data_IF_070211160159
#
_entry.id   IF_070211160159
#
_cell.length_a   1.000
_cell.length_b   1.000
_cell.length_c   1.000
_cell.angle_alpha   90.00
_cell.angle_beta   90.00
_cell.angle_gamma   90.00
#
_symmetry.space_group_name_H-M   'P 1'
#
loop_
_entity.id
_entity.type
_entity.pdbx_description
1 polymer ?
#
# COMPACT_ATOMS: atom_id res chain seq x y z
N UNK A 1 -4.71 -28.15 0.40
CA UNK A 1 -3.73 -27.21 -0.30
C UNK A 1 -3.07 -27.67 -1.23
N UNK A 2 -2.68 -29.00 -1.73
CA UNK A 2 -1.79 -29.70 -2.81
C UNK A 2 -2.69 -29.59 -4.14
N UNK A 3 -3.97 -30.01 -4.22
CA UNK A 3 -4.71 -29.98 -5.24
C UNK A 3 -4.74 -28.46 -5.71
N UNK A 4 -5.00 -27.62 -4.62
CA UNK A 4 -5.14 -26.31 -5.00
C UNK A 4 -4.10 -25.12 -5.39
N UNK A 5 -2.89 -26.23 -5.01
CA UNK A 5 -1.77 -24.77 -5.63
C UNK A 5 -1.62 -25.82 -7.08
N UNK A 6 -1.55 -27.09 -7.17
CA UNK A 6 -1.84 -27.75 -8.38
C UNK A 6 -2.58 -26.81 -9.52
N UNK A 7 -3.85 -26.68 -8.90
CA UNK A 7 -5.12 -25.93 -10.04
C UNK A 7 -4.26 -24.36 -10.26
N UNK A 8 -4.14 -23.83 -9.35
CA UNK A 8 -3.39 -22.45 -9.64
C UNK A 8 -2.26 -22.50 -10.04
N UNK A 9 -1.41 -23.04 -10.40
CA UNK A 9 0.06 -22.77 -10.98
C UNK A 9 -0.02 -22.49 -12.81
N UNK A 10 -0.38 -22.15 -13.25
CA UNK A 10 -0.34 -21.75 -14.48
C UNK A 10 -0.47 -20.53 -14.00
N UNK A 11 -0.63 -19.76 -13.28
CA UNK A 11 -0.84 -18.93 -12.50
C UNK A 11 0.77 -17.83 -12.24
N UNK A 12 1.08 -19.50 -11.47
CA UNK A 12 3.17 -19.04 -11.19
C UNK A 12 3.74 -18.83 -12.51
N UNK A 13 3.39 -19.69 -13.31
CA UNK A 13 4.09 -19.50 -14.73
C UNK A 13 3.77 -18.54 -15.73
N UNK A 14 2.65 -17.92 -15.49
CA UNK A 14 2.25 -16.37 -15.92
C UNK A 14 2.93 -15.39 -15.05
N UNK A 15 3.19 -15.41 -14.06
CA UNK A 15 3.78 -14.44 -13.34
C UNK A 15 5.07 -14.58 -13.43
N UNK A 16 5.45 -15.40 -13.67
CA UNK A 16 7.11 -15.56 -13.60
C UNK A 16 7.33 -15.34 -15.81
N UNK A 17 6.90 -15.67 -16.09
CA UNK A 17 6.70 -15.25 -17.87
C UNK A 17 6.74 -13.51 -17.26
N UNK A 18 5.59 -13.15 -17.70
CA UNK A 18 5.51 -11.63 -16.67
C UNK A 18 6.82 -10.89 -16.04
N UNK A 19 7.32 -11.41 -15.28
CA UNK A 19 8.18 -10.80 -14.46
C UNK A 19 9.69 -10.85 -15.32
N UNK A 20 9.65 -12.16 -16.18
CA UNK A 20 10.83 -11.90 -17.09
C UNK A 20 10.74 -11.09 -18.60
N UNK A 21 9.35 -11.26 -19.03
CA UNK A 21 9.38 -10.38 -20.31
C UNK A 21 9.27 -9.16 -19.62
N UNK A 22 9.43 -8.49 -18.88
CA UNK A 22 9.19 -6.76 -18.33
C UNK A 22 10.36 -6.83 -17.25
N UNK A 23 11.51 -7.62 -17.38
CA UNK A 23 12.89 -7.81 -16.93
C UNK A 23 13.41 -6.18 -17.41
N UNK A 24 13.91 -5.26 -16.88
CA UNK A 24 14.56 -4.42 -17.37
C UNK A 24 15.85 -4.83 -16.76
N UNK A 25 16.99 -4.36 -17.32
CA UNK A 25 18.52 -4.54 -16.88
C UNK A 25 19.08 -3.53 -16.51
N UNK A 26 18.31 -2.33 -16.34
CA UNK A 26 18.41 -1.03 -15.65
C UNK A 26 17.82 -1.12 -14.50
N UNK A 27 17.71 -0.58 -13.53
CA UNK A 27 17.23 0.26 -11.94
C UNK A 27 16.54 0.87 -12.71
N UNK A 28 14.89 1.30 -12.76
CA UNK A 28 14.34 2.25 -12.83
C UNK A 28 12.95 2.72 -11.47
N UNK A 29 12.24 3.92 -11.80
CA UNK A 29 11.23 4.14 -10.68
C UNK A 29 12.53 4.52 -9.24
N UNK A 30 10.97 3.37 -8.46
CA UNK A 30 11.90 3.15 -7.00
C UNK A 30 13.25 2.56 -6.80
N UNK A 31 13.30 1.26 -7.94
CA UNK A 31 13.90 0.23 -7.69
C UNK A 31 15.69 0.91 -7.28
N UNK A 32 16.06 1.86 -7.84
CA UNK A 32 17.53 2.37 -7.09
C UNK A 32 17.73 2.95 -5.66
N UNK A 33 16.43 3.46 -5.17
CA UNK A 33 16.19 3.54 -3.69
C UNK A 33 16.21 2.40 -2.78
N UNK A 34 15.22 1.32 -2.97
CA UNK A 34 15.56 0.05 -2.21
C UNK A 34 16.32 -0.38 -2.61
N UNK A 35 17.09 -0.63 -3.43
CA UNK A 35 18.44 -0.93 -3.50
C UNK A 35 19.60 -0.39 -2.62
N UNK A 36 19.60 1.28 -2.52
CA UNK A 36 20.51 1.61 -1.66
C UNK A 36 19.94 1.06 -0.24
N UNK A 37 18.59 1.33 0.08
CA UNK A 37 18.44 1.25 1.33
C UNK A 37 18.86 -0.18 1.91
N UNK A 38 18.46 -1.07 1.35
CA UNK A 38 18.66 -2.56 1.33
C UNK A 38 20.35 -2.72 1.47
N UNK A 39 20.70 -2.02 0.69
CA UNK A 39 22.76 -2.03 0.98
C UNK A 39 23.16 -1.29 2.33
N UNK A 40 22.35 -0.39 2.49
CA UNK A 40 22.50 0.49 4.02
C UNK A 40 22.04 -0.82 5.48
N UNK A 41 20.64 -1.24 5.04
CA UNK A 41 20.54 -2.33 6.02
C UNK A 41 21.69 -3.30 6.23
N UNK A 42 22.47 -3.70 5.18
CA UNK A 42 23.79 -4.61 5.11
C UNK A 42 24.42 -4.29 6.30
N UNK A 43 24.21 -2.67 5.83
CA UNK A 43 25.87 -1.94 6.56
C UNK A 43 25.52 -1.21 8.05
N UNK A 44 24.66 -1.46 8.68
CA UNK A 44 23.91 -1.86 9.93
C UNK A 44 23.81 -0.02 10.01
N UNK A 45 23.03 0.34 8.76
CA UNK A 45 22.21 1.63 8.80
C UNK A 45 20.90 1.45 7.83
N UNK A 46 20.28 2.99 7.54
CA UNK A 46 18.90 2.69 6.70
C UNK A 46 18.74 3.93 6.06
N UNK A 47 18.57 4.74 6.29
CA UNK A 47 18.84 6.32 5.59
C UNK A 47 20.50 6.08 5.56
N UNK A 48 20.74 7.03 4.60
CA UNK A 48 21.83 7.77 3.77
C UNK A 48 22.64 8.68 4.85
N UNK A 49 24.12 8.54 4.44
CA UNK A 49 25.01 8.81 5.69
C UNK A 49 24.67 10.28 5.70
N UNK A 50 24.52 11.05 6.82
CA UNK A 50 24.08 12.79 6.60
C UNK A 50 22.85 13.12 6.23
N UNK A 51 22.08 12.20 5.72
CA UNK A 51 20.53 12.25 5.04
C UNK A 51 19.79 11.91 6.00
N UNK A 52 18.52 12.70 6.43
CA UNK A 52 16.96 12.27 7.02
C UNK A 52 16.32 11.33 5.67
N UNK A 53 16.32 11.48 4.67
CA UNK A 53 15.72 10.61 3.97
C UNK A 53 15.15 9.93 3.64
N UNK A 54 13.91 9.35 4.26
CA UNK A 54 12.95 8.53 4.27
C UNK A 54 12.17 7.93 3.78
N UNK A 55 12.31 8.28 2.04
CA UNK A 55 11.05 8.09 1.31
C UNK A 55 10.21 6.53 1.31
N UNK A 56 10.68 5.87 1.42
CA UNK A 56 10.59 4.68 1.30
C UNK A 56 10.71 4.01 3.17
N UNK A 57 9.79 2.72 3.51
CA UNK A 57 10.09 2.20 4.47
C UNK A 57 10.35 0.86 4.33
N UNK A 58 11.43 0.14 5.73
CA UNK A 58 12.34 -0.50 5.47
C UNK A 58 11.68 -2.00 5.18
N UNK A 59 10.79 -2.06 5.01
CA UNK A 59 9.86 -3.56 4.42
C UNK A 59 10.47 -4.21 3.44
N UNK A 60 10.33 -3.68 2.35
CA UNK A 60 10.66 -4.00 1.24
C UNK A 60 12.85 -4.23 1.44
N UNK A 61 13.05 -3.15 1.74
CA UNK A 61 14.52 -3.40 1.49
C UNK A 61 15.26 -4.32 2.49
N UNK A 62 14.53 -4.35 3.51
CA UNK A 62 14.72 -5.93 4.60
C UNK A 62 14.47 -7.18 3.29
N UNK A 63 13.84 -7.15 2.58
CA UNK A 63 13.73 -8.80 1.85
C UNK A 63 14.64 -8.68 0.86
N UNK A 64 14.54 -7.80 0.54
CA UNK A 64 15.73 -7.75 -0.34
C UNK A 64 17.53 -7.72 0.19
N UNK A 65 17.73 -7.45 1.22
CA UNK A 65 18.78 -7.87 1.84
C UNK A 65 19.67 -9.04 1.78
N UNK A 66 18.83 -9.86 1.75
CA UNK A 66 19.52 -11.27 1.96
C UNK A 66 19.91 -11.47 0.58
N UNK A 67 19.28 -11.19 -0.28
CA UNK A 67 19.51 -10.93 -1.39
C UNK A 67 20.57 -10.41 -2.58
N UNK A 68 20.63 -9.36 -1.72
CA UNK A 68 22.08 -8.57 -1.74
C UNK A 68 23.31 -9.13 -1.15
N UNK A 69 22.89 -9.79 -0.04
CA UNK A 69 24.09 -10.62 0.57
C UNK A 69 25.04 -11.74 -0.18
N UNK A 70 24.55 -12.00 -0.68
CA UNK A 70 25.84 -12.94 -1.91
C UNK A 70 26.76 -12.30 -2.85
N UNK A 71 27.85 -11.99 -1.55
CA UNK A 71 28.96 -11.50 -2.27
C UNK A 71 29.63 -12.28 -3.24
N UNK A 72 29.25 -13.68 -3.67
CA UNK A 72 29.84 -14.26 -4.71
C UNK A 72 29.10 -13.36 -6.05
N UNK A 73 28.34 -12.71 -6.25
CA UNK A 73 27.61 -12.35 -7.44
C UNK A 73 27.45 -10.43 -7.18
N UNK A 74 28.13 -9.80 -8.02
CA UNK A 74 27.81 -8.50 -7.94
C UNK A 74 26.61 -7.77 -8.11
N UNK A 75 25.64 -7.28 -7.50
CA UNK A 75 24.20 -6.47 -7.96
C UNK A 75 24.29 -5.70 -9.05
N UNK A 76 25.46 -5.95 -9.49
CA UNK A 76 25.16 -5.14 -11.42
C UNK A 76 24.79 -6.24 -12.28
N UNK A 77 25.34 -7.60 -11.82
CA UNK A 77 24.74 -8.62 -12.39
C UNK A 77 23.19 -8.79 -12.77
N UNK A 78 22.77 -9.32 -13.68
CA UNK A 78 21.97 -9.23 -14.22
C UNK A 78 20.72 -10.30 -13.70
N UNK A 79 21.76 -11.28 -12.93
CA UNK A 79 21.18 -12.82 -12.76
C UNK A 79 20.11 -12.19 -10.98
N UNK A 80 21.38 -11.39 -10.17
CA UNK A 80 20.79 -11.13 -9.04
C UNK A 80 19.38 -10.27 -9.19
N UNK A 81 19.44 -9.28 -10.28
CA UNK A 81 18.40 -8.41 -10.03
C UNK A 81 17.24 -9.12 -11.14
N UNK A 82 17.60 -10.23 -11.95
CA UNK A 82 16.11 -10.89 -11.79
C UNK A 82 16.16 -11.94 -10.83
N UNK A 83 16.83 -12.06 -9.95
CA UNK A 83 16.35 -12.90 -8.96
C UNK A 83 15.37 -12.33 -7.61
N UNK A 84 15.96 -11.13 -7.90
CA UNK A 84 15.14 -10.33 -6.49
C UNK A 84 13.41 -9.55 -7.18
N UNK A 85 13.50 -9.47 -8.85
CA UNK A 85 12.54 -8.74 -9.75
C UNK A 85 11.54 -10.57 -9.32
N UNK A 86 12.25 -11.78 -9.91
CA UNK A 86 11.26 -13.13 -9.50
C UNK A 86 10.24 -13.09 -7.81
N UNK A 87 11.22 -12.72 -7.06
CA UNK A 87 10.27 -12.83 -5.87
C UNK A 87 9.10 -12.12 -5.69
N UNK A 88 8.80 -11.22 -6.53
CA UNK A 88 7.29 -10.59 -6.52
C UNK A 88 6.43 -11.38 -7.01
N UNK A 89 6.68 -12.47 -8.24
CA UNK A 89 5.98 -13.65 -8.91
C UNK A 89 5.63 -14.40 -7.53
N UNK A 90 6.42 -14.62 -7.08
CA UNK A 90 6.07 -15.83 -5.77
C UNK A 90 4.96 -15.36 -4.91
N UNK A 91 5.90 -13.98 -4.58
CA UNK A 91 4.59 -13.73 -3.01
C UNK A 91 3.40 -13.16 -3.99
N UNK A 92 2.68 -12.98 -5.20
CA UNK A 92 1.84 -12.48 -5.47
C UNK A 92 1.33 -14.11 -5.97
N UNK A 93 1.68 -15.53 -6.37
CA UNK A 93 1.47 -16.65 -6.03
C UNK A 93 0.99 -16.53 -5.31
N UNK A 94 1.86 -16.71 -3.73
CA UNK A 94 1.80 -16.66 -2.07
C UNK A 94 0.29 -16.34 -1.84
N UNK A 95 0.41 -15.11 -1.99
CA UNK A 95 -1.19 -14.21 -1.85
C UNK A 95 -2.65 -14.98 -2.54
N UNK A 96 -2.09 -15.31 -3.80
CA UNK A 96 -3.57 -15.96 -4.13
C UNK A 96 -4.01 -17.12 -3.70
N UNK A 97 -2.98 -17.57 -3.22
CA UNK A 97 -3.08 -18.89 -2.54
C UNK A 97 -3.85 -18.79 -1.06
N UNK A 98 -3.23 -17.67 -0.64
CA UNK A 98 -4.03 -17.01 1.00
C UNK A 98 -5.51 -16.96 0.41
N UNK A 99 -5.44 -15.69 -0.46
CA UNK A 99 -6.71 -15.45 -0.51
C UNK A 99 -7.75 -16.37 -0.80
N UNK A 100 -7.41 -17.57 -1.66
CA UNK A 100 -8.15 -18.96 -1.46
C UNK A 100 -8.70 -19.66 -0.37
N UNK A 101 -7.65 -19.02 0.80
CA UNK A 101 -7.57 -20.47 1.80
C UNK A 101 -8.42 -19.21 2.62
N UNK A 102 -8.59 -18.26 2.79
CA UNK A 102 -9.13 -17.31 2.87
C UNK A 102 -10.84 -17.31 3.06
N UNK A 103 -11.33 -17.31 1.53
CA UNK A 103 -12.56 -17.27 1.08
C UNK A 103 -13.30 -18.66 1.20
N UNK A 104 -12.37 -20.02 0.92
CA UNK A 104 -12.95 -21.36 1.58
C UNK A 104 -13.72 -21.44 3.22
N UNK A 105 -13.17 -20.51 3.94
CA UNK A 105 -13.64 -20.86 5.10
C UNK A 105 -15.00 -20.28 5.54
N UNK A 106 -15.42 -19.58 3.90
CA UNK A 106 -17.16 -18.90 4.07
C UNK A 106 -17.94 -19.55 3.16
N UNK A 107 -17.17 -20.06 1.69
CA UNK A 107 -17.41 -20.57 0.49
C UNK A 107 -17.28 -22.01 0.64
N UNK A 108 -18.06 -22.37 -0.40
CA UNK A 108 -17.46 -24.09 -1.40
C UNK A 108 -16.41 -23.56 -2.20
N UNK A 109 -15.52 -24.83 -1.89
CA UNK A 109 -14.19 -25.06 -3.22
C UNK A 109 -14.27 -24.38 -4.50
N UNK A 110 -15.35 -24.67 -5.07
CA UNK A 110 -15.36 -24.17 -6.30
C UNK A 110 -15.44 -22.52 -5.87
N UNK A 111 -16.49 -21.62 -5.36
CA UNK A 111 -16.67 -20.61 -5.39
C UNK A 111 -14.75 -19.69 -4.46
N UNK A 112 -14.69 -20.29 -4.09
CA UNK A 112 -13.18 -20.35 -3.31
C UNK A 112 -11.84 -20.17 -4.54
N UNK A 113 -11.77 -21.17 -5.15
CA UNK A 113 -10.75 -21.58 -6.40
C UNK A 113 -10.63 -20.35 -7.36
N UNK A 114 -12.49 -19.45 -7.70
CA UNK A 114 -13.32 -19.04 -8.59
C UNK A 114 -12.42 -17.57 -8.55
N UNK A 115 -12.81 -16.96 -7.29
CA UNK A 115 -12.70 -16.15 -6.40
C UNK A 115 -10.97 -15.65 -6.99
N UNK A 116 -10.10 -16.64 -6.13
CA UNK A 116 -8.63 -16.62 -6.32
C UNK A 116 -8.49 -16.63 -7.38
N UNK A 117 -8.83 -17.37 -8.42
CA UNK A 117 -8.39 -17.38 -9.90
C UNK A 117 -8.47 -16.06 -10.43
N UNK A 118 -9.74 -15.21 -10.27
CA UNK A 118 -10.22 -13.64 -10.44
C UNK A 118 -9.16 -12.79 -10.12
N UNK A 119 -9.07 -12.62 -8.59
CA UNK A 119 -7.53 -12.37 -7.79
C UNK A 119 -6.21 -12.17 -8.71
N UNK A 120 -5.93 -13.57 -9.00
CA UNK A 120 -5.16 -14.09 -9.73
C UNK A 120 -4.76 -13.43 -11.11
N UNK A 121 -5.90 -13.47 -11.47
CA UNK A 121 -6.09 -12.48 -13.14
C UNK A 121 -6.01 -11.09 -13.23
N UNK A 122 -6.27 -10.35 -12.04
CA UNK A 122 -6.27 -8.51 -11.70
C UNK A 122 -5.11 -8.10 -11.95
N UNK A 123 -5.26 -8.01 -13.58
CA UNK A 123 -4.19 -7.60 -14.26
C UNK A 123 -3.62 -5.92 -13.54
N UNK A 124 -4.16 -5.32 -13.20
CA UNK A 124 -3.68 -3.94 -12.64
C UNK A 124 -2.19 -4.32 -11.68
N UNK A 125 -2.32 -5.37 -10.59
CA UNK A 125 -0.99 -6.03 -9.96
C UNK A 125 -0.06 -6.44 -11.33
N UNK A 126 0.16 -6.44 -12.38
CA UNK A 126 1.28 -7.11 -13.37
C UNK A 126 1.76 -5.98 -13.82
N UNK A 127 1.79 -4.73 -13.80
CA UNK A 127 2.64 -3.47 -13.68
C UNK A 127 3.80 -3.44 -12.74
N UNK A 128 3.50 -4.13 -11.80
CA UNK A 128 4.90 -4.37 -10.69
C UNK A 128 5.96 -5.25 -11.17
N UNK A 129 5.55 -6.43 -11.75
CA UNK A 129 5.85 -7.91 -11.54
C UNK A 129 7.65 -7.38 -11.98
N UNK A 130 8.03 -6.78 -13.34
CA UNK A 130 9.08 -6.71 -13.73
C UNK A 130 10.09 -5.72 -12.92
N UNK A 131 9.67 -5.47 -12.00
CA UNK A 131 10.42 -4.16 -11.05
C UNK A 131 10.31 -4.84 -9.25
N UNK A 132 11.52 -4.49 -8.92
CA UNK A 132 11.43 -4.24 -7.86
C UNK A 132 10.74 -3.34 -6.79
N UNK A 133 9.88 -3.37 -6.67
CA UNK A 133 8.69 -2.51 -6.34
C UNK A 133 7.88 -3.37 -5.19
N UNK A 134 7.36 -2.05 -4.07
CA UNK A 134 6.79 -2.74 -2.57
C UNK A 134 5.64 -3.61 -2.60
N UNK A 135 4.75 -3.48 -4.32
CA UNK A 135 3.18 -3.77 -4.15
C UNK A 135 2.95 -4.86 -4.19
N UNK A 136 3.50 -6.02 -5.10
CA UNK A 136 3.31 -7.62 -4.66
C UNK A 136 3.97 -8.02 -2.61
N UNK A 137 5.28 -7.70 -2.60
CA UNK A 137 5.15 -7.83 -0.76
C UNK A 137 3.85 -7.19 -0.23
N UNK A 138 2.82 -5.71 -0.51
CA UNK A 138 1.90 -5.46 0.06
C UNK A 138 0.78 -6.16 0.19
N UNK A 139 0.63 -6.69 -1.13
CA UNK A 139 -0.48 -7.96 -1.81
C UNK A 139 -0.73 -8.85 -1.09
N UNK A 140 1.45 -9.40 -0.60
CA UNK A 140 1.24 -10.96 0.05
C UNK A 140 0.94 -10.23 1.86
N UNK A 141 1.26 -9.46 1.70
CA UNK A 141 0.99 -8.96 3.53
C UNK A 141 -0.20 -8.71 3.56
N UNK A 142 -1.41 -7.95 2.82
CA UNK A 142 -2.92 -7.60 3.02
C UNK A 142 -3.30 -9.60 2.56
N UNK A 143 -2.79 -10.10 1.96
CA UNK A 143 -3.47 -11.36 1.50
C UNK A 143 -3.09 -12.26 3.29
N UNK A 144 -2.04 -12.11 3.58
CA UNK A 144 -1.70 -12.62 5.37
C UNK A 144 -3.11 -12.09 6.30
N UNK A 145 -2.88 -10.97 6.42
CA UNK A 145 -4.07 -9.88 6.96
C UNK A 145 -5.18 -10.59 7.15
N UNK A 146 -5.65 -10.73 5.45
CA UNK A 146 -7.09 -11.58 5.40
C UNK A 146 -6.86 -13.03 5.76
N UNK A 147 -6.11 -13.82 5.74
CA UNK A 147 -6.00 -15.46 5.96
C UNK A 147 -6.37 -15.22 7.83
N UNK A 148 -4.87 -14.59 8.30
CA UNK A 148 -4.78 -15.09 9.46
C UNK A 148 -5.49 -14.03 10.51
N UNK A 149 -6.04 -12.93 9.96
CA UNK A 149 -6.92 -11.78 10.94
C UNK A 149 -8.18 -12.33 10.62
N UNK A 150 -9.34 -13.31 10.10
CA UNK A 150 -10.49 -13.07 9.71
C UNK A 150 -10.66 -14.51 11.17
N UNK A 151 -9.95 -15.46 11.09
CA UNK A 151 -9.51 -16.53 11.70
C UNK A 151 -9.44 -16.15 13.13
N UNK A 152 -8.42 -14.99 13.54
CA UNK A 152 -8.43 -14.62 14.65
C UNK A 152 -9.06 -13.94 15.39
N UNK A 153 -9.49 -12.67 14.39
CA UNK A 153 -10.91 -11.96 15.18
C UNK A 153 -11.93 -13.00 15.24
N UNK A 154 -12.21 -13.61 14.32
CA UNK A 154 -13.87 -14.84 14.71
C UNK A 154 -13.10 -16.01 16.01
N UNK A 155 -11.89 -16.50 16.24
CA UNK A 155 -11.77 -17.57 17.50
C UNK A 155 -10.96 -17.02 18.13
N UNK A 156 -9.55 -16.18 18.14
CA UNK A 156 -8.76 -16.03 18.36
C UNK A 156 -7.75 -16.97 18.12
N UNK A 157 -6.72 -17.15 19.34
CA UNK A 157 -5.47 -18.16 19.07
C UNK A 157 -4.49 -17.48 18.66
N UNK A 158 -2.84 -17.62 19.45
CA UNK A 158 -1.49 -17.08 19.48
C UNK A 158 -1.13 -16.70 18.48
N UNK A 159 -1.00 -17.65 17.67
CA UNK A 159 -0.97 -18.23 15.94
C UNK A 159 -1.06 -17.21 15.35
N UNK A 160 -2.80 -17.09 14.86
CA UNK A 160 -3.52 -16.75 14.38
C UNK A 160 -2.89 -14.80 14.60
N UNK A 161 -2.51 -14.56 16.47
CA UNK A 161 -2.47 -13.25 16.52
C UNK A 161 -1.17 -12.99 15.80
N UNK A 162 -0.14 -13.65 16.38
CA UNK A 162 1.16 -13.57 15.82
C UNK A 162 1.19 -13.51 13.90
N UNK A 163 0.56 -13.75 13.13
CA UNK A 163 0.20 -13.91 12.11
C UNK A 163 -0.26 -12.53 11.51
N UNK A 164 -1.51 -12.09 11.86
CA UNK A 164 -2.25 -10.73 11.85
C UNK A 164 -1.51 -10.04 11.77
N UNK A 165 -0.64 -9.75 13.52
CA UNK A 165 0.02 -8.35 13.79
C UNK A 165 1.53 -8.46 13.07
N UNK A 166 2.03 -9.33 12.56
CA UNK A 166 3.12 -9.40 11.86
C UNK A 166 2.57 -9.39 10.71
N UNK A 167 1.73 -9.47 9.73
CA UNK A 167 1.20 -8.75 8.74
C UNK A 167 1.37 -7.64 8.43
N UNK A 168 0.56 -6.76 9.57
CA UNK A 168 0.10 -5.73 9.48
C UNK A 168 1.10 -4.57 10.40
N UNK A 169 2.27 -4.74 10.78
CA UNK A 169 3.80 -4.63 11.38
C UNK A 169 4.47 -4.80 9.93
N UNK A 170 4.50 -5.32 9.28
CA UNK A 170 5.62 -5.54 8.11
C UNK A 170 4.92 -4.75 6.95
N UNK A 171 3.39 -5.04 6.97
CA UNK A 171 2.89 -3.49 5.74
C UNK A 171 3.66 -2.33 5.85
N UNK A 172 2.80 -2.26 7.61
CA UNK A 172 3.46 -0.68 7.81
C UNK A 172 4.84 -0.38 7.70
N UNK A 173 5.77 -1.35 7.84
CA UNK A 173 7.52 -1.21 7.43
C UNK A 173 7.58 -1.07 5.96
N UNK A 174 6.38 -1.76 5.03
CA UNK A 174 6.99 -2.34 3.67
C UNK A 174 5.71 -0.62 3.00
N UNK A 175 4.94 -0.06 3.74
CA UNK A 175 4.25 1.11 2.99
C UNK A 175 3.75 1.87 4.41
N UNK A 176 5.19 2.70 4.33
CA UNK A 176 4.74 3.50 5.65
C UNK A 176 3.13 4.27 6.12
N UNK A 177 2.37 4.69 4.92
CA UNK A 177 0.95 5.17 5.35
C UNK A 177 0.06 3.82 5.95
N UNK A 178 0.62 2.88 6.07
CA UNK A 178 0.11 1.61 6.97
C UNK A 178 0.30 2.11 8.21
N UNK A 179 1.52 2.47 8.99
CA UNK A 179 1.67 3.10 10.05
C UNK A 179 1.07 4.30 10.90
N UNK A 180 0.09 4.82 9.80
CA UNK A 180 -1.03 5.82 10.26
C UNK A 180 -2.75 5.28 10.32
N UNK A 181 -2.76 4.09 9.44
CA UNK A 181 -3.79 3.07 9.26
C UNK A 181 -3.65 2.42 10.42
N UNK A 182 -2.90 1.92 10.84
CA UNK A 182 -3.06 1.18 12.26
C UNK A 182 -2.96 1.68 13.76
N UNK A 183 -2.31 3.35 13.61
CA UNK A 183 -2.57 4.02 14.63
C UNK A 183 -4.48 4.60 14.88
N UNK A 184 -4.73 4.90 13.36
CA UNK A 184 -6.43 5.13 13.50
C UNK A 184 -7.52 3.97 13.70
N UNK A 185 -6.96 2.91 13.14
CA UNK A 185 -7.29 1.67 13.01
C UNK A 185 -7.94 0.97 14.40
N UNK A 186 -6.37 1.58 15.23
CA UNK A 186 -6.56 1.10 16.99
C UNK A 186 -7.31 2.01 17.59
N UNK A 187 -7.35 2.87 17.46
CA UNK A 187 -8.15 4.33 18.10
C UNK A 187 -9.53 3.90 17.45
N UNK A 188 -9.82 3.56 16.42
CA UNK A 188 -11.18 3.08 15.90
C UNK A 188 -11.69 1.48 16.66
N UNK A 189 -10.66 0.77 16.57
CA UNK A 189 -11.22 -0.29 17.30
C UNK A 189 -11.47 0.06 19.13
N UNK A 190 -10.67 0.37 19.47
CA UNK A 190 -10.82 0.67 20.73
C UNK A 190 -12.10 1.19 21.46
N UNK A 191 -12.37 2.51 20.46
CA UNK A 191 -13.28 2.91 20.35
C UNK A 191 -15.09 1.95 20.44
N UNK A 192 -15.01 1.10 19.27
CA UNK A 192 -15.75 0.14 19.01
C UNK A 192 -15.75 -0.81 20.25
N UNK A 193 -14.91 -1.38 20.92
CA UNK A 193 -14.65 -2.18 21.47
C UNK A 193 -15.37 -2.00 22.99
N UNK A 194 -15.28 -0.67 22.93
CA UNK A 194 -15.61 0.17 24.51
C UNK A 194 -17.71 0.58 24.21
N UNK A 195 -17.63 0.90 23.09
CA UNK A 195 -19.09 1.08 22.78
C UNK A 195 -19.89 -0.58 22.40
N UNK A 196 -19.34 -1.19 21.43
CA UNK A 196 -19.94 -2.28 21.40
C UNK A 196 -19.59 -3.32 22.26
N UNK A 197 -18.96 -3.52 23.08
CA UNK A 197 -18.15 -5.11 24.50
C UNK A 197 -18.34 -5.95 23.72
N UNK A 198 -17.84 -5.79 22.33
CA UNK A 198 -17.32 -7.24 21.46
C UNK A 198 -16.31 -7.46 21.82
N UNK A 199 -15.73 -8.69 21.89
CA UNK A 199 -14.34 -9.36 22.31
C UNK A 199 -13.69 -9.18 21.19
N UNK A 200 -14.63 -9.48 19.86
CA UNK A 200 -13.96 -9.09 18.65
C UNK A 200 -13.01 -8.07 18.49
N UNK A 201 -13.49 -7.00 18.62
CA UNK A 201 -12.79 -5.40 18.70
C UNK A 201 -11.32 -4.76 19.56
N UNK A 202 -11.68 -6.05 20.96
CA UNK A 202 -10.35 -5.91 21.72
C UNK A 202 -9.25 -7.07 21.06
N UNK A 203 -9.77 -7.59 19.98
CA UNK A 203 -8.62 -8.98 19.01
C UNK A 203 -8.37 -7.92 18.61
N UNK A 204 -8.65 -7.40 17.81
CA UNK A 204 -8.56 -6.04 16.49
C UNK A 204 -8.06 -5.14 17.36
N UNK A 205 -7.74 -4.47 18.25
CA UNK A 205 -6.85 -3.50 19.15
C UNK A 205 -5.29 -4.73 19.67
N UNK A 206 -5.60 -5.60 19.59
CA UNK A 206 -4.78 -6.51 20.26
C UNK A 206 -3.55 -6.94 18.89
N UNK A 207 -4.18 -7.14 17.62
CA UNK A 207 -3.31 -6.88 16.79
C UNK A 207 -2.95 -5.90 16.07
N UNK A 208 -3.51 -4.82 16.63
CA UNK A 208 -2.69 -3.84 15.59
C UNK A 208 -2.29 -2.90 16.51
N UNK A 209 -1.76 -3.26 18.00
CA UNK A 209 -1.27 -2.81 18.58
C UNK A 209 0.59 -3.74 18.63
N UNK A 210 0.13 -4.95 18.31
CA UNK A 210 0.91 -6.36 18.12
C UNK A 210 1.91 -5.45 16.58
N UNK A 211 0.98 -5.29 15.48
CA UNK A 211 1.88 -4.45 14.01
C UNK A 211 2.41 -3.35 14.80
N UNK A 212 1.69 -2.60 15.64
CA UNK A 212 3.14 -1.00 15.87
C UNK A 212 3.86 -1.36 16.79
N UNK A 213 3.90 -2.57 17.88
CA UNK A 213 5.06 -2.80 18.76
C UNK A 213 6.09 -3.32 17.52
N UNK A 214 6.13 -4.06 16.22
CA UNK A 214 7.10 -5.00 15.53
C UNK A 214 7.43 -3.52 14.76
N UNK A 215 6.82 -2.36 14.83
CA UNK A 215 6.96 -0.95 14.13
C UNK A 215 7.68 -0.17 14.98
N UNK A 216 8.24 -0.33 16.13
CA UNK A 216 9.22 0.23 17.33
C UNK A 216 10.65 0.24 17.11
N UNK A 217 11.19 -0.38 17.12
CA UNK A 217 12.62 -0.32 16.12
C UNK A 217 12.62 0.71 14.77
N UNK A 218 11.96 0.37 14.01
CA UNK A 218 11.91 1.75 12.79
C UNK A 218 11.54 3.20 13.39
N UNK A 219 10.74 3.33 14.15
CA UNK A 219 10.27 4.59 14.72
C UNK A 219 11.09 5.14 15.78
N UNK A 220 11.79 3.99 16.74
CA UNK A 220 13.10 5.28 17.24
C UNK A 220 14.11 5.02 16.43
N UNK A 221 14.41 4.47 15.70
CA UNK A 221 15.18 4.70 14.48
C UNK A 221 15.09 6.34 13.71
N UNK A 222 13.66 6.91 13.16
CA UNK A 222 13.18 7.71 12.59
C UNK A 222 13.63 9.17 13.78
N UNK A 223 12.67 8.61 14.74
CA UNK A 223 13.19 9.80 15.89
C UNK A 223 14.41 9.98 15.85
N UNK A 224 15.39 8.96 16.39
CA UNK A 224 16.99 9.42 16.50
C UNK A 224 17.51 10.45 15.43
N UNK A 225 17.27 10.04 14.24
CA UNK A 225 17.81 10.45 13.29
C UNK A 225 16.91 12.27 12.58
N UNK A 226 15.72 12.48 13.02
CA UNK A 226 15.16 13.70 13.09
C UNK A 226 14.92 14.09 14.17
N UNK A 227 14.81 13.70 15.37
CA UNK A 227 14.41 14.09 16.50
C UNK A 227 12.85 14.82 16.34
N UNK A 228 11.99 13.76 15.68
CA UNK A 228 10.23 14.23 15.41
C UNK A 228 9.87 12.74 15.70
N UNK A 229 8.99 12.49 16.95
CA UNK A 229 8.06 11.33 17.51
C UNK A 229 7.29 11.10 16.32
N UNK A 230 7.15 9.35 15.84
CA UNK A 230 5.94 9.28 15.02
C UNK A 230 6.18 9.34 13.85
N UNK A 231 7.48 9.62 13.22
CA UNK A 231 7.41 10.03 12.10
C UNK A 231 7.71 8.99 11.35
N UNK A 232 6.89 8.61 10.32
CA UNK A 232 7.17 7.31 9.43
C UNK A 232 7.88 7.36 8.08
N UNK A 233 7.89 8.58 7.74
CA UNK A 233 8.72 9.04 6.13
C UNK A 233 8.75 10.22 6.31
N UNK A 234 9.26 10.81 4.70
CA UNK A 234 9.58 12.57 4.61
C UNK A 234 8.95 12.53 3.29
N UNK A 235 8.26 11.75 2.84
CA UNK A 235 7.50 11.72 1.49
C UNK A 235 5.93 12.66 1.99
N UNK A 236 5.46 12.28 2.98
CA UNK A 236 3.95 12.65 3.26
C UNK A 236 3.74 14.03 2.65
N UNK A 237 4.53 15.54 3.74
CA UNK A 237 4.55 16.56 3.18
C UNK A 237 4.09 16.93 1.69
N UNK A 238 5.08 16.25 0.66
CA UNK A 238 5.13 16.90 -0.70
C UNK A 238 4.35 15.63 -1.04
N UNK A 239 3.64 14.75 -0.78
CA UNK A 239 2.27 14.59 -1.23
C UNK A 239 0.82 14.82 -0.91
N UNK A 240 0.60 15.65 0.24
CA UNK A 240 -0.35 16.32 0.82
C UNK A 240 -0.06 17.93 -0.03
N UNK A 241 1.19 18.60 -0.54
CA UNK A 241 1.27 19.85 -1.14
C UNK A 241 1.00 20.14 -2.11
N UNK A 242 1.29 19.04 -3.40
CA UNK A 242 0.83 18.80 -4.49
C UNK A 242 -1.23 18.56 -4.62
N UNK A 243 -1.46 17.60 -3.83
CA UNK A 243 -2.67 17.78 -3.44
C UNK A 243 -3.60 18.89 -2.81
N UNK A 244 -3.07 19.77 -2.31
CA UNK A 244 -2.99 21.02 -2.17
C UNK A 244 -3.21 22.27 -3.15
N UNK A 245 -3.15 22.09 -3.86
CA UNK A 245 -2.26 22.85 -5.18
C UNK A 245 -3.77 24.05 -5.51
N UNK A 246 -3.41 25.27 -5.06
CA UNK A 246 -4.48 26.07 -5.30
C UNK A 246 -5.07 26.23 -6.62
N UNK A 247 -3.67 25.79 -7.64
CA UNK A 247 -3.78 26.41 -9.17
C UNK A 247 -5.06 25.40 -10.15
N UNK A 248 -5.88 26.04 -10.81
CA UNK A 248 -7.25 25.86 -11.29
C UNK A 248 -7.05 24.58 -12.44
N UNK A 249 -5.89 24.71 -12.76
CA UNK A 249 -5.69 23.21 -13.52
C UNK A 249 -4.74 22.08 -13.14
N UNK A 250 -4.45 22.45 -12.00
CA UNK A 250 -3.81 20.81 -10.93
C UNK A 250 -5.30 19.92 -10.48
N UNK A 251 -5.06 18.91 -10.53
CA UNK A 251 -5.90 18.22 -10.32
C UNK A 251 -5.69 17.63 -8.53
N UNK A 252 -4.37 18.08 -8.04
CA UNK A 252 -3.87 17.42 -6.74
C UNK A 252 -3.22 15.96 -7.12
N UNK A 253 -2.98 15.28 -8.27
CA UNK A 253 -1.79 14.52 -8.49
C UNK A 253 -0.43 15.26 -8.69
N UNK A 254 0.47 14.23 -7.76
CA UNK A 254 1.84 14.41 -8.07
C UNK A 254 2.52 14.27 -9.05
N UNK A 255 3.37 15.77 -9.48
CA UNK A 255 3.74 15.88 -11.00
C UNK A 255 5.34 15.62 -10.78
N UNK A 256 5.89 14.93 -11.73
CA UNK A 256 7.20 14.96 -11.90
C UNK A 256 8.17 15.77 -12.28
N UNK A 257 8.49 16.38 -11.58
CA UNK A 257 9.34 17.67 -12.01
C UNK A 257 10.47 17.16 -12.66
N UNK A 258 10.82 16.14 -13.03
CA UNK A 258 12.43 15.64 -13.75
C UNK A 258 11.49 15.51 -14.68
N UNK A 259 10.39 15.04 -15.14
CA UNK A 259 9.79 14.37 -16.31
C UNK A 259 9.12 15.17 -16.97
N UNK A 260 7.94 15.95 -16.22
CA UNK A 260 7.50 16.84 -17.20
C UNK A 260 7.47 18.15 -17.09
N UNK A 261 8.34 18.89 -16.08
CA UNK A 261 8.60 20.10 -16.31
C UNK A 261 10.25 20.25 -16.99
N UNK A 262 10.83 19.66 -17.26
CA UNK A 262 11.86 19.64 -18.21
C UNK A 262 11.98 19.26 -19.57
N UNK A 263 11.33 19.04 -20.00
CA UNK A 263 11.19 19.50 -21.95
C UNK A 263 11.56 20.90 -22.01
N UNK A 264 11.59 21.38 -21.50
CA UNK A 264 11.39 22.79 -21.93
C UNK A 264 11.85 23.63 -20.24
N UNK A 265 13.42 23.79 -20.02
CA UNK A 265 14.13 24.77 -19.22
C UNK A 265 13.51 25.90 -19.06
N UNK A 266 12.91 26.73 -20.09
CA UNK A 266 12.34 28.16 -19.89
C UNK A 266 11.36 28.70 -18.93
N UNK A 267 11.46 29.46 -18.43
CA UNK A 267 10.76 29.94 -17.56
C UNK A 267 9.17 30.43 -18.05
N UNK A 268 8.67 29.08 -19.03
CA UNK A 268 7.20 28.84 -19.90
C UNK A 268 6.90 27.62 -19.49
N UNK A 269 7.49 27.00 -18.76
CA UNK A 269 6.56 26.00 -17.87
C UNK A 269 5.84 26.04 -16.78
N UNK A 270 4.45 25.80 -17.11
CA UNK A 270 3.29 25.86 -15.85
C UNK A 270 3.76 25.60 -14.14
N UNK A 271 4.42 24.90 -14.45
CA UNK A 271 4.48 23.88 -13.34
C UNK A 271 5.90 24.68 -12.95
N UNK A 272 6.61 25.57 -13.39
CA UNK A 272 7.78 25.34 -12.39
C UNK A 272 7.41 27.11 -12.09
N UNK A 273 6.69 27.62 -12.80
CA UNK A 273 6.13 29.10 -12.07
C UNK A 273 5.70 29.16 -11.09
N UNK A 274 4.45 28.02 -11.10
CA UNK A 274 3.58 28.13 -9.79
C UNK A 274 4.21 27.52 -9.12
N UNK A 275 5.47 26.56 -8.72
CA UNK A 275 6.20 25.57 -7.71
C UNK A 275 7.46 26.33 -7.42
N UNK A 276 8.20 26.93 -7.78
CA UNK A 276 9.35 27.11 -8.11
C UNK A 276 9.82 28.02 -6.79
N UNK A 277 9.12 28.86 -6.18
CA UNK A 277 9.47 29.46 -4.54
C UNK A 277 9.13 27.98 -3.67
N UNK A 278 8.38 27.43 -3.83
CA UNK A 278 7.91 26.48 -2.76
C UNK A 278 9.39 25.69 -2.55
N UNK A 279 9.79 24.92 -3.73
CA UNK A 279 11.01 24.12 -4.05
C UNK A 279 12.11 24.93 -3.83
N UNK A 280 12.52 26.07 -3.85
CA UNK A 280 13.42 27.18 -3.41
C UNK A 280 13.51 27.04 -1.92
N UNK A 281 12.43 27.32 -1.28
CA UNK A 281 12.56 27.57 -0.09
C UNK A 281 12.98 26.07 0.55
N UNK A 282 12.06 25.25 0.37
CA UNK A 282 12.21 23.57 0.99
C UNK A 282 13.88 23.26 0.28
N UNK A 283 14.29 23.38 -0.76
CA UNK A 283 15.48 22.66 -1.20
C UNK A 283 16.44 23.35 -1.08
N UNK A 284 16.70 24.68 -0.97
CA UNK A 284 17.54 25.76 -0.78
C UNK A 284 18.37 25.88 -1.91
N UNK A 285 17.74 25.99 -3.38
CA UNK A 285 18.87 26.30 -4.31
C UNK A 285 17.55 26.23 -5.87
N UNK A 286 17.74 27.11 -6.67
CA UNK A 286 17.13 27.46 -7.88
C UNK A 286 17.10 26.46 -8.84
N UNK A 287 15.50 26.20 -9.07
CA UNK A 287 15.35 25.44 -10.29
C UNK A 287 16.00 24.85 -11.48
N UNK A 288 16.89 25.55 -11.69
CA UNK A 288 17.86 25.74 -12.55
C UNK A 288 18.87 24.36 -12.41
N UNK A 289 19.40 23.86 -10.87
CA UNK A 289 20.17 23.40 -10.53
C UNK A 289 19.28 21.88 -10.47
N UNK A 290 18.02 21.78 -10.29
CA UNK A 290 17.24 20.41 -9.83
C UNK A 290 17.58 19.37 -11.51
N UNK A 291 17.60 20.52 -12.48
CA UNK A 291 17.66 20.01 -14.21
C UNK A 291 19.30 18.90 -14.33
N UNK A 292 20.31 19.89 -13.42
CA UNK A 292 21.51 19.40 -13.54
C UNK A 292 21.63 17.81 -12.41
N UNK A 293 21.13 17.93 -11.45
CA UNK A 293 20.77 16.82 -10.32
C UNK A 293 20.43 15.66 -10.57
N UNK A 294 18.76 15.74 -11.69
CA UNK A 294 18.56 14.31 -11.93
C UNK A 294 17.63 13.88 -10.37
N UNK A 295 16.81 13.27 -10.94
CA UNK A 295 15.28 13.22 -10.14
C UNK A 295 15.96 12.42 -8.30
N UNK A 296 16.78 10.98 -8.64
CA UNK A 296 17.37 10.68 -7.83
C UNK A 296 17.82 11.22 -6.92
N UNK A 297 19.37 11.91 -7.27
CA UNK A 297 19.85 12.64 -6.17
C UNK A 297 18.97 14.04 -5.33
N UNK A 298 17.72 14.36 -6.02
CA UNK A 298 16.76 15.03 -5.52
C UNK A 298 16.28 14.48 -4.54
N UNK A 299 15.67 13.23 -4.71
CA UNK A 299 14.84 12.08 -3.26
C UNK A 299 15.65 12.44 -2.24
N UNK A 300 16.37 11.75 -2.42
CA UNK A 300 17.90 12.01 -1.21
C UNK A 300 18.04 12.95 -0.47
N UNK A 301 17.64 14.45 -0.68
CA UNK A 301 17.76 15.59 0.21
C UNK A 301 16.14 15.81 0.48
N UNK A 302 15.03 15.29 0.51
CA UNK A 302 13.88 15.18 1.22
C UNK A 302 14.19 14.84 2.21
N UNK A 303 14.52 15.71 4.07
CA UNK A 303 14.93 15.54 4.96
C UNK A 303 13.16 16.12 5.57
N UNK A 304 13.19 15.65 6.44
CA UNK A 304 12.61 15.97 7.81
C UNK A 304 12.31 17.61 7.85
N UNK A 305 13.13 18.19 7.58
CA UNK A 305 12.92 19.80 7.64
C UNK A 305 12.36 20.19 5.80
N UNK A 306 12.67 19.82 5.09
CA UNK A 306 11.43 19.51 3.57
C UNK A 306 10.70 19.50 3.71
N UNK A 307 10.01 18.23 4.72
CA UNK A 307 9.01 17.19 4.89
C UNK A 307 8.19 18.47 5.41
N UNK A 308 8.55 19.56 5.75
CA UNK A 308 8.02 20.54 7.01
C UNK A 308 7.70 22.23 6.00
N UNK A 309 8.53 21.93 5.00
CA UNK A 309 7.75 23.23 4.95
C UNK A 309 6.71 23.09 3.55
N UNK A 310 7.05 21.65 2.83
CA UNK A 310 5.82 21.57 2.02
C UNK A 310 4.87 20.82 2.87
N UNK A 311 4.77 20.59 4.37
CA UNK A 311 3.36 20.02 5.17
C UNK A 311 2.91 21.58 5.28
N UNK A 312 3.47 22.39 5.58
CA UNK A 312 3.03 23.80 6.32
C UNK A 312 2.33 24.56 5.27
N UNK A 313 3.11 24.80 3.72
CA UNK A 313 2.58 25.33 2.65
C UNK A 313 1.34 24.41 2.32
N UNK A 314 1.28 22.94 2.29
CA UNK A 314 -0.07 22.80 1.89
C UNK A 314 -1.18 22.87 3.25
N UNK A 315 -1.00 23.10 4.19
CA UNK A 315 -2.11 23.54 5.21
C UNK A 315 -2.21 24.95 5.04
N UNK A 316 -1.65 25.63 4.66
CA UNK A 316 -2.04 27.19 4.32
C UNK A 316 -2.70 27.32 2.95
N UNK A 317 -2.38 26.30 2.26
CA UNK A 317 -3.06 26.47 0.66
C UNK A 317 -4.44 26.05 1.39
N UNK A 318 -4.58 24.81 2.28
CA UNK A 318 -6.26 24.49 2.44
C UNK A 318 -6.77 25.45 2.84
N UNK A 319 -6.26 25.75 3.85
CA UNK A 319 -6.90 27.21 4.41
C UNK A 319 -7.12 28.13 3.99
N UNK A 320 -6.92 28.23 3.14
CA UNK A 320 -6.78 29.69 2.04
C UNK A 320 -7.60 29.52 0.91
N UNK A 321 -8.03 27.73 0.18
CA UNK A 321 -8.56 27.25 -0.77
C UNK A 321 -9.33 26.43 -0.79
N UNK A 322 -9.92 26.13 0.24
CA UNK A 322 -10.95 24.76 0.75
C UNK A 322 -11.66 24.22 0.06
N UNK A 323 -12.74 24.56 -1.02
CA UNK A 323 -13.37 24.38 -2.13
C UNK A 323 -12.67 23.79 -3.28
N UNK A 324 -10.95 24.68 -3.58
CA UNK A 324 -10.01 23.74 -4.10
C UNK A 324 -9.54 22.68 -3.69
N UNK A 325 -8.99 22.57 -2.56
CA UNK A 325 -8.80 21.09 -2.09
C UNK A 325 -9.86 20.30 -1.87
N UNK A 326 -11.05 20.63 -1.67
CA UNK A 326 -12.38 19.37 -2.13
C UNK A 326 -12.46 19.14 -3.36
N UNK A 327 -12.20 20.07 -4.42
CA UNK A 327 -12.28 19.58 -5.88
C UNK A 327 -11.32 18.91 -6.16
N UNK A 328 -9.65 18.72 -5.70
CA UNK A 328 -8.74 18.07 -6.05
C UNK A 328 -8.42 16.62 -5.33
N UNK A 329 -9.52 16.59 -3.82
CA UNK A 329 -9.77 15.43 -3.45
C UNK A 329 -11.35 14.25 -4.43
N UNK A 330 -12.02 14.65 -5.03
CA UNK A 330 -12.83 14.36 -6.11
C UNK A 330 -12.22 13.61 -6.89
N UNK A 331 -11.45 14.52 -7.54
CA UNK A 331 -10.13 14.34 -8.52
C UNK A 331 -9.48 13.27 -8.06
N UNK A 332 -8.46 13.04 -6.79
CA UNK A 332 -7.96 12.11 -6.84
C UNK A 332 -8.32 10.74 -6.15
N UNK A 333 -10.10 10.50 -5.66
CA UNK A 333 -10.86 9.68 -5.61
C UNK A 333 -11.20 9.10 -7.22
N UNK A 334 -11.60 9.84 -7.66
CA UNK A 334 -11.35 9.30 -9.15
C UNK A 334 -10.58 8.81 -9.90
N UNK A 335 -9.15 9.32 -9.68
CA UNK A 335 -7.91 8.92 -10.21
C UNK A 335 -7.27 7.41 -9.12
N UNK A 336 -7.60 7.38 -7.78
CA UNK A 336 -7.77 5.89 -7.65
C UNK A 336 -8.25 4.89 -8.16
N UNK A 337 -9.58 5.05 -8.92
CA UNK A 337 -10.14 4.05 -9.02
C UNK A 337 -10.51 3.78 -11.29
N UNK A 338 -9.50 5.11 -11.98
CA UNK A 338 -9.75 5.12 -12.85
C UNK A 338 -8.37 5.00 -13.21
N UNK A 339 -7.35 6.28 -12.68
CA UNK A 339 -6.40 6.81 -13.05
C UNK A 339 -6.35 8.39 -13.83
N UNK A 340 -7.77 8.80 -14.11
CA UNK A 340 -7.67 9.97 -14.18
C UNK A 340 -8.44 10.91 -13.04
N UNK A 341 -8.79 12.45 -13.24
CA UNK A 341 -7.77 13.19 -14.11
C UNK A 341 -6.31 13.04 -13.62
N UNK A 342 -4.88 13.66 -14.24
CA UNK A 342 -4.16 13.49 -14.05
C UNK A 342 -3.40 15.22 -14.51
N UNK A 343 -2.87 16.13 -13.82
CA UNK A 343 -2.51 17.49 -14.09
C UNK A 343 -1.26 17.42 -15.43
N UNK A 344 -1.35 18.11 -16.46
CA UNK A 344 -0.79 18.09 -17.85
C UNK A 344 -0.46 17.30 -18.25
N UNK A 345 -1.21 15.89 -18.08
CA UNK A 345 -1.12 14.79 -18.91
C UNK A 345 -2.03 14.64 -20.14
N UNK A 346 -1.76 14.56 -20.93
CA UNK A 346 -2.95 13.80 -21.90
C UNK A 346 -4.07 12.88 -21.57
N UNK A 347 -5.23 12.64 -21.73
CA UNK A 347 -5.83 11.04 -21.29
C UNK A 347 -5.15 10.12 -22.25
N UNK A 348 -4.63 8.92 -21.94
CA UNK A 348 -3.72 7.86 -22.58
C UNK A 348 -5.37 6.48 -22.43
N UNK A 349 -5.33 6.09 -23.62
CA UNK A 349 -6.06 4.79 -23.55
C UNK A 349 -5.53 3.77 -22.35
N UNK A 350 -4.35 4.00 -22.14
CA UNK A 350 -3.81 3.28 -20.85
C UNK A 350 -4.41 3.33 -19.22
N UNK A 351 -5.44 4.18 -19.25
CA UNK A 351 -5.85 4.87 -18.10
C UNK A 351 -7.22 3.57 -18.26
N UNK A 352 -7.87 3.06 -19.00
CA UNK A 352 -8.82 2.16 -19.58
C UNK A 352 -8.37 0.94 -19.06
N UNK A 353 -7.06 0.70 -18.64
CA UNK A 353 -6.52 -0.64 -17.76
C UNK A 353 -6.64 -0.55 -16.50
N UNK A 354 -7.18 0.53 -15.77
CA UNK A 354 -7.27 0.36 -14.17
C UNK A 354 -8.76 0.99 -14.13
N UNK A 355 -9.37 1.70 -15.26
CA UNK A 355 -10.96 1.49 -14.93
C UNK A 355 -11.62 0.36 -15.01
N UNK A 356 -11.78 -0.12 -15.86
CA UNK A 356 -12.06 -1.34 -16.48
C UNK A 356 -11.96 -2.85 -14.91
N UNK A 357 -11.02 -3.31 -14.57
CA UNK A 357 -10.90 -4.22 -13.30
C UNK A 357 -11.30 -3.89 -11.70
N UNK A 358 -11.12 -2.07 -12.08
CA UNK A 358 -11.36 -1.54 -10.40
C UNK A 358 -13.12 -1.47 -10.44
N UNK A 359 -13.78 -0.81 -11.56
CA UNK A 359 -14.76 -0.38 -11.51
C UNK A 359 -15.71 -2.14 -11.39
N UNK A 360 -15.83 -3.17 -12.78
CA UNK A 360 -15.58 -4.24 -11.75
C UNK A 360 -15.63 -4.69 -10.56
N UNK A 361 -14.53 -4.61 -9.70
CA UNK A 361 -14.71 -4.77 -8.87
C UNK A 361 -15.54 -3.74 -7.41
N UNK A 362 -15.74 -2.73 -7.66
CA UNK A 362 -16.68 -1.72 -6.82
C UNK A 362 -18.09 -2.17 -7.20
N UNK A 363 -18.37 -2.42 -8.41
CA UNK A 363 -19.81 -3.14 -8.68
C UNK A 363 -19.81 -4.70 -7.90
N UNK A 364 -18.90 -5.26 -8.07
CA UNK A 364 -19.16 -6.35 -7.46
C UNK A 364 -19.33 -6.29 -5.85
N UNK A 365 -19.04 -5.49 -5.49
CA UNK A 365 -18.82 -5.26 -3.70
C UNK A 365 -19.80 -4.76 -3.40
N UNK A 366 -20.31 -3.53 -4.56
CA UNK A 366 -21.59 -3.22 -4.13
C UNK A 366 -22.95 -3.79 -4.29
N UNK A 367 -22.88 -4.67 -5.26
CA UNK A 367 -23.76 -5.77 -5.53
C UNK A 367 -23.95 -7.41 -4.89
N UNK A 368 -22.91 -7.27 -3.76
CA UNK A 368 -22.59 -8.07 -2.56
C UNK A 368 -23.02 -7.42 -1.40
N UNK A 369 -23.19 -6.09 -1.27
CA UNK A 369 -23.35 -5.56 -0.20
C UNK A 369 -24.96 -5.03 -0.58
N UNK A 370 -25.46 -5.25 -1.26
CA UNK A 370 -26.66 -4.73 -1.67
C UNK A 370 -28.03 -6.60 -1.51
N UNK A 371 -27.60 -7.48 -2.18
CA UNK A 371 -28.03 -8.31 -1.50
C UNK A 371 -27.73 -9.08 -0.46
N UNK A 372 -27.30 -8.56 0.58
CA UNK A 372 -27.78 -9.22 2.32
C UNK A 372 -27.63 -7.97 3.33
N UNK A 373 -28.19 -7.83 4.35
CA UNK A 373 -28.29 -6.76 5.15
C UNK A 373 -27.09 -6.97 5.68
N UNK A 374 -26.73 -5.05 5.86
CA UNK A 374 -25.22 -5.24 6.37
C UNK A 374 -25.06 -5.75 7.39
N UNK A 375 -26.14 -5.56 8.76
CA UNK A 375 -26.11 -6.15 9.65
C UNK A 375 -25.88 -7.65 10.03
N UNK A 376 -26.20 -8.58 9.09
CA UNK A 376 -25.85 -9.83 9.02
C UNK A 376 -24.54 -10.42 8.56
N UNK A 377 -23.86 -9.64 8.47
CA UNK A 377 -22.19 -9.59 8.01
C UNK A 377 -21.43 -10.17 9.28
N UNK A 378 -20.32 -11.09 9.01
CA UNK A 378 -19.78 -11.41 9.88
C UNK A 378 -18.67 -10.27 10.51
N UNK A 379 -18.31 -10.48 11.86
CA UNK A 379 -17.82 -8.90 12.24
C UNK A 379 -16.46 -8.74 11.95
N UNK A 380 -15.83 -9.98 11.71
CA UNK A 380 -14.49 -9.88 10.92
C UNK A 380 -14.21 -9.27 9.75
N UNK A 381 -15.29 -9.44 8.95
CA UNK A 381 -15.78 -8.79 7.48
C UNK A 381 -15.96 -6.99 7.55
N UNK A 382 -16.52 -6.69 8.86
CA UNK A 382 -16.36 -5.49 9.38
C UNK A 382 -14.99 -4.87 9.74
N UNK A 383 -14.60 -5.75 10.17
CA UNK A 383 -12.90 -5.27 11.31
C UNK A 383 -12.18 -4.92 9.60
N UNK A 384 -11.81 -6.53 8.97
CA UNK A 384 -10.67 -6.22 7.83
C UNK A 384 -11.36 -4.94 6.66
N UNK A 385 -12.52 -5.05 6.80
CA UNK A 385 -13.19 -4.18 5.35
C UNK A 385 -12.64 -2.42 6.21
N UNK A 386 -12.95 -2.33 7.66
CA UNK A 386 -13.21 -1.33 7.75
C UNK A 386 -11.16 -0.48 8.11
N UNK A 387 -10.86 -1.69 8.38
CA UNK A 387 -9.23 -1.32 8.38
C UNK A 387 -8.65 -0.54 6.82
N UNK A 388 -9.51 -1.48 5.81
CA UNK A 388 -9.29 -1.28 4.29
C UNK A 388 -9.95 0.46 4.09
N UNK A 389 -11.21 0.97 4.50
CA UNK A 389 -11.36 1.96 4.29
C UNK A 389 -10.49 2.84 5.48
N UNK A 390 -10.38 2.82 6.77
CA UNK A 390 -9.34 3.65 7.28
C UNK A 390 -7.94 4.08 6.32
N UNK A 391 -7.32 3.16 5.64
CA UNK A 391 -6.53 3.33 4.57
C UNK A 391 -6.24 4.23 3.39
N UNK A 392 -7.50 3.68 3.20
CA UNK A 392 -8.59 4.18 1.57
C UNK A 392 -8.37 5.91 1.86
N UNK A 393 -9.19 5.86 3.27
CA UNK A 393 -9.70 7.61 3.43
C UNK A 393 -8.28 8.50 3.87
N UNK A 394 -7.30 7.77 4.73
CA UNK A 394 -6.01 8.35 4.60
C UNK A 394 -5.52 8.85 3.09
N UNK A 395 -4.73 7.23 2.24
CA UNK A 395 -4.32 7.93 1.36
C UNK A 395 -5.35 8.68 0.12
N UNK A 396 -6.62 8.82 0.67
CA UNK A 396 -7.20 9.56 -0.11
C UNK A 396 -7.14 10.87 -0.21
N UNK A 397 -6.45 11.92 1.30
CA UNK A 397 -6.25 13.16 1.45
C UNK A 397 -4.80 13.29 0.90
N UNK A 398 -4.12 12.47 0.44
CA UNK A 398 -2.60 12.93 -0.19
C UNK A 398 -3.02 12.49 -1.68
N UNK A 399 -1.72 12.71 -2.54
CA UNK A 399 -2.19 12.64 -4.00
C UNK A 399 -1.72 11.15 -3.88
N UNK A 400 -2.74 10.59 -4.75
CA UNK A 400 -2.66 9.12 -4.67
C UNK A 400 -3.02 8.53 -6.05
N UNK A 401 -2.85 7.15 -6.28
CA UNK A 401 -2.55 6.37 -7.91
C UNK A 401 -3.25 4.88 -7.74
N UNK A 402 -3.85 4.69 -9.27
CA UNK A 402 -4.69 3.17 -9.16
C UNK A 402 -3.67 2.18 -8.50
N UNK A 403 -2.83 2.08 -8.21
CA UNK A 403 -1.63 1.13 -7.45
C UNK A 403 -2.03 1.28 -5.80
N UNK A 404 -2.50 2.26 -5.11
CA UNK A 404 -2.85 2.04 -4.06
C UNK A 404 -3.88 1.80 -3.46
N UNK A 405 -5.04 1.56 -4.12
CA UNK A 405 -6.04 0.78 -4.49
C UNK A 405 -5.73 -0.78 -5.01
N UNK A 406 -4.75 -0.93 -5.80
CA UNK A 406 -4.26 -2.62 -6.46
C UNK A 406 -3.68 -3.56 -4.91
N UNK A 407 -3.40 -2.96 -4.27
CA UNK A 407 -2.46 -3.55 -3.08
C UNK A 407 -3.72 -4.16 -2.46
N UNK A 408 -4.88 -3.81 -2.21
CA UNK A 408 -5.94 -3.93 -1.20
C UNK A 408 -6.78 -4.88 -2.24
N UNK A 409 -5.89 -5.49 -3.12
CA UNK A 409 -6.79 -6.67 -3.56
C UNK A 409 -7.43 -7.69 -3.24
N UNK A 410 -6.67 -8.25 -2.44
CA UNK A 410 -6.93 -9.45 -1.40
C UNK A 410 -8.13 -9.22 -0.21
N UNK A 411 -8.03 -7.64 -0.03
CA UNK A 411 -9.57 -7.63 0.82
C UNK A 411 -10.65 -7.25 -0.10
N UNK A 412 -10.20 -6.56 -1.69
CA UNK A 412 -11.31 -6.43 -2.50
C UNK A 412 -11.92 -7.46 -3.46
N UNK A 413 -11.12 -8.47 -2.93
CA UNK A 413 -12.05 -10.13 -3.95
C UNK A 413 -12.18 -11.03 -2.29
N UNK A 414 -12.08 -10.69 -1.49
CA UNK A 414 -12.31 -11.66 0.04
C UNK A 414 -13.71 -11.02 0.42
N UNK A 415 -13.37 -9.92 0.46
CA UNK A 415 -15.16 -9.71 1.03
C UNK A 415 -16.37 -9.31 0.83
N UNK A 416 -16.34 -9.16 -1.03
CA UNK A 416 -17.82 -10.06 -1.73
C UNK A 416 -18.12 -11.03 -1.51
N UNK A 417 -17.34 -11.65 -1.43
CA UNK A 417 -17.08 -13.09 -1.43
C UNK A 417 -17.65 -13.95 0.02
N UNK A 418 -16.81 -13.28 0.86
CA UNK A 418 -17.85 -13.52 2.02
C UNK A 418 -19.52 -12.86 2.47
N UNK A 419 -19.74 -12.09 2.04
CA UNK A 419 -20.92 -11.02 2.10
C UNK A 419 -21.97 -11.79 1.14
N UNK A 420 -21.72 -12.41 -0.40
CA UNK A 420 -22.50 -12.96 -0.93
C UNK A 420 -22.41 -14.69 -0.36
N UNK A 421 -22.06 -15.16 0.57
CA UNK A 421 -22.16 -16.20 1.21
C UNK A 421 -22.74 -16.65 1.98
N UNK A 422 -23.93 -17.66 1.25
CA UNK A 422 -25.34 -18.23 1.88
C UNK A 422 -24.84 -19.48 3.40
N UNK A 423 -23.74 -19.26 4.07
CA UNK A 423 -23.89 -19.67 5.29
C UNK A 423 -23.36 -18.89 6.51
N UNK A 424 -25.01 -18.63 6.58
CA UNK A 424 -25.16 -18.25 7.80
C UNK A 424 -24.72 -19.08 9.07
N UNK A 425 -23.95 -18.41 9.95
CA UNK A 425 -23.66 -18.66 10.92
C UNK A 425 -23.69 -19.68 12.06
N UNK A 426 -24.16 -20.97 11.13
CA UNK A 426 -24.60 -22.32 12.33
C UNK A 426 -23.40 -22.87 12.96
N UNK A 427 -22.08 -22.29 13.03
CA UNK A 427 -21.09 -22.79 13.96
C UNK A 427 -20.69 -21.67 15.29
N UNK A 428 -21.66 -20.81 15.50
CA UNK A 428 -21.28 -20.26 16.38
C UNK A 428 -22.43 -20.55 17.38
N UNK A 429 -23.30 -20.80 17.46
CA UNK A 429 -24.31 -21.62 18.01
C UNK A 429 -23.80 -23.15 18.92
N UNK A 430 -23.66 -23.27 17.91
CA UNK A 430 -22.98 -25.00 18.93
C UNK A 430 -21.98 -25.46 19.80
N UNK A 431 -21.14 -24.12 20.25
CA UNK A 431 -20.42 -24.08 21.49
C UNK A 431 -20.95 -23.79 22.46
N UNK A 432 -22.32 -23.33 22.88
CA UNK A 432 -22.66 -23.04 24.09
C UNK A 432 -23.96 -23.61 24.98
N UNK A 433 -24.21 -24.77 23.41
CA UNK A 433 -25.11 -25.95 24.23
C UNK A 433 -24.61 -27.25 25.07
N UNK A 434 -23.28 -27.19 24.57
CA UNK A 434 -22.71 -28.29 25.37
C UNK A 434 -22.04 -28.32 26.88
N UNK A 435 -22.31 -27.31 27.44
CA UNK A 435 -21.87 -27.27 29.16
C UNK A 435 -22.74 -26.91 30.02
N UNK A 436 -24.04 -27.59 29.89
CA UNK A 436 -25.21 -27.51 30.88
C UNK A 436 -25.11 -29.25 31.56
N UNK A 437 -24.64 -30.24 30.99
CA UNK A 437 -25.20 -31.40 31.14
C UNK A 437 -23.29 -31.77 31.50
N UNK A 438 -23.62 -31.91 32.83
CA UNK A 438 -22.91 -32.61 33.87
C UNK A 438 -23.17 -32.43 35.51
#
# INVERSE_FOLDING_TARGET
MKRAALLLSPLLVLYVWLTLDRAQDQLRKDEPTYVMYAANLRAGGYAPAGSECLWAGPGYPLLLAPILATDRVPFTSVSTRTAAKLVNALLLFCAVLMVRAAVARYTGPGVASGVALLFGLYWPIYDQLGFMMTEPLAVFLIAGLVLCGSGFLARGGWGRLLGTGASLGYLALTKVVFGYALAGGLVLAVMLGVVRRRRMWWRAAAALLLGLALCTPYLAYTYRITGRPFLWGTSGGMQLYWMSSPQQHEYGDWVNYVLEGMRDPSDRNPVMQHHAAVFREAMGYAPANFVAEGHDKLVLRLGAHQNQVFLDTALDNIRRHPFKFASNWVANVSRLLTGAPRSYHPQTPEMVRYLFPNLLLVAWAAFAAARRPLRAMPGEAWAIGGFGLVYLGGVSLLSCYPRFLTILGPILFWWPAVVGSNRTDSGSQGVAQRSTDT
#
